data_IF_898872202223
#
_entry.id   IF_898872202223
#
_cell.length_a   1.000
_cell.length_b   1.000
_cell.length_c   1.000
_cell.angle_alpha   90.00
_cell.angle_beta   90.00
_cell.angle_gamma   90.00
#
_symmetry.space_group_name_H-M   'P 1'
#
loop_
_entity.id
_entity.type
_entity.pdbx_description
1 polymer ?
#
# COMPACT_ATOMS: atom_id res chain seq x y z
N UNK A 1 5.36 11.00 12.44
CA UNK A 1 6.09 11.09 11.32
C UNK A 1 7.86 10.88 11.60
N UNK A 2 8.74 10.16 11.45
CA UNK A 2 10.22 10.01 11.98
C UNK A 2 10.62 11.37 11.08
N UNK A 3 11.63 12.11 11.60
CA UNK A 3 12.14 13.07 10.94
C UNK A 3 13.76 12.39 10.03
N UNK A 4 13.75 10.99 10.26
CA UNK A 4 15.02 10.23 10.61
C UNK A 4 14.83 9.47 9.32
N UNK A 5 15.93 9.47 8.38
CA UNK A 5 15.85 9.01 6.54
C UNK A 5 17.37 8.11 6.96
N UNK A 6 17.49 7.05 6.11
CA UNK A 6 18.52 6.07 5.83
C UNK A 6 19.55 7.46 5.05
N UNK A 7 21.07 7.24 5.26
CA UNK A 7 21.63 8.27 4.58
C UNK A 7 22.42 7.16 3.32
N UNK A 8 21.55 7.19 2.33
CA UNK A 8 21.74 6.48 1.21
C UNK A 8 23.16 6.56 0.32
N UNK A 9 23.55 7.50 0.81
CA UNK A 9 25.12 7.76 0.03
C UNK A 9 25.97 6.90 1.01
N UNK A 10 25.66 6.32 2.00
CA UNK A 10 26.47 5.31 2.99
C UNK A 10 26.42 3.85 2.33
N UNK A 11 27.61 3.29 1.84
CA UNK A 11 27.75 2.42 1.31
C UNK A 11 27.00 0.97 2.45
N UNK A 12 27.47 1.26 4.21
CA UNK A 12 27.05 0.15 4.88
C UNK A 12 25.72 0.32 5.14
N UNK A 13 24.66 1.55 4.59
CA UNK A 13 23.47 1.51 4.99
C UNK A 13 22.93 0.79 3.57
N UNK A 14 23.51 0.79 2.88
CA UNK A 14 23.29 -0.10 1.39
C UNK A 14 22.88 -1.15 1.93
N UNK A 15 24.29 -1.89 2.26
CA UNK A 15 24.80 -3.34 2.71
C UNK A 15 23.54 -3.64 3.22
N UNK A 16 23.28 -3.18 4.89
CA UNK A 16 22.18 -3.61 5.41
C UNK A 16 21.04 -3.51 5.15
N UNK A 17 20.51 -2.77 3.90
CA UNK A 17 19.36 -3.34 3.22
C UNK A 17 19.20 -4.20 2.40
N UNK A 18 20.42 -4.80 1.09
CA UNK A 18 20.68 -5.89 0.49
C UNK A 18 20.76 -7.18 1.64
N UNK A 19 20.80 -6.79 2.70
CA UNK A 19 20.92 -8.05 3.70
C UNK A 19 19.95 -8.42 4.48
N UNK A 20 18.87 -7.31 4.76
CA UNK A 20 18.06 -7.41 5.09
C UNK A 20 16.56 -8.11 4.27
N UNK A 21 17.18 -7.38 2.63
CA UNK A 21 16.43 -8.29 1.37
C UNK A 21 16.50 -9.69 1.47
N UNK A 22 17.89 -10.38 1.94
CA UNK A 22 18.24 -11.96 1.41
C UNK A 22 17.90 -12.64 2.92
N UNK A 23 17.66 -12.25 3.80
CA UNK A 23 17.27 -12.80 4.85
C UNK A 23 15.89 -12.64 4.22
N UNK A 24 14.91 -11.56 4.46
CA UNK A 24 13.80 -12.10 4.03
C UNK A 24 13.19 -12.40 2.94
N UNK A 25 13.67 -12.79 1.79
CA UNK A 25 13.68 -14.15 0.96
C UNK A 25 13.70 -15.32 1.08
N UNK A 26 14.50 -15.92 2.16
CA UNK A 26 14.53 -16.96 3.04
C UNK A 26 13.42 -17.12 3.77
N UNK A 27 12.96 -16.42 4.73
CA UNK A 27 11.93 -16.99 5.62
C UNK A 27 10.57 -16.78 4.40
N UNK A 28 10.12 -15.73 2.92
CA UNK A 28 9.20 -15.16 2.89
C UNK A 28 9.18 -15.93 1.05
N UNK A 29 8.50 -17.27 0.88
CA UNK A 29 8.77 -18.00 -0.15
C UNK A 29 7.90 -16.99 -1.58
N UNK A 30 7.30 -15.90 -1.12
CA UNK A 30 6.34 -15.19 -2.27
C UNK A 30 7.28 -14.39 -3.01
N UNK A 31 6.66 -13.91 -4.51
CA UNK A 31 7.24 -13.48 -4.94
C UNK A 31 7.57 -12.08 -5.05
N UNK A 32 7.03 -11.40 -4.01
CA UNK A 32 6.56 -9.95 -3.68
C UNK A 32 7.21 -9.25 -2.26
N UNK A 33 8.34 -7.85 -2.60
CA UNK A 33 8.75 -8.08 -1.21
C UNK A 33 8.43 -6.17 -1.35
N UNK A 34 7.45 -5.52 -0.49
CA UNK A 34 7.16 -4.04 -0.11
C UNK A 34 8.41 -3.41 0.65
N UNK A 35 9.05 -2.43 -0.24
CA UNK A 35 9.86 -1.66 0.61
C UNK A 35 9.62 -0.17 1.41
N UNK A 36 8.25 -0.21 1.23
CA UNK A 36 8.17 1.35 1.66
C UNK A 36 8.06 2.40 0.25
N UNK A 37 8.77 3.51 1.05
CA UNK A 37 9.16 4.63 0.05
C UNK A 37 8.74 5.36 0.08
N UNK A 38 7.22 5.56 1.18
CA UNK A 38 6.39 6.79 1.83
C UNK A 38 7.06 7.41 2.62
N UNK A 39 6.44 9.13 2.29
CA UNK A 39 6.96 10.14 3.64
C UNK A 39 8.33 10.12 3.83
N UNK A 40 8.83 9.78 3.07
CA UNK A 40 10.41 9.98 3.09
C UNK A 40 11.38 11.68 2.91
N UNK A 41 11.73 12.24 4.06
CA UNK A 41 11.85 13.34 4.02
C UNK A 41 13.48 13.93 3.29
N UNK A 42 13.47 14.38 2.49
CA UNK A 42 14.79 14.83 1.83
C UNK A 42 15.94 15.56 2.66
N UNK A 43 15.18 16.77 3.47
CA UNK A 43 16.26 17.57 3.88
C UNK A 43 17.11 17.58 4.85
N UNK A 44 17.22 16.22 5.28
CA UNK A 44 18.22 15.52 6.11
C UNK A 44 19.38 15.15 4.89
N UNK A 45 19.23 14.89 3.56
CA UNK A 45 20.09 14.69 2.65
C UNK A 45 20.50 15.29 2.01
N UNK A 46 19.75 16.91 1.47
CA UNK A 46 19.93 18.43 1.46
C UNK A 46 21.28 18.65 2.59
N UNK A 47 21.38 18.41 3.57
CA UNK A 47 22.37 19.08 4.77
C UNK A 47 23.42 18.42 4.70
N UNK A 48 23.28 17.05 3.94
CA UNK A 48 24.48 15.69 4.17
C UNK A 48 25.79 16.07 2.91
N UNK A 49 26.75 16.29 3.07
CA UNK A 49 27.75 16.61 2.07
C UNK A 49 28.32 15.26 0.86
N UNK A 50 27.85 13.83 1.61
CA UNK A 50 27.92 12.93 0.99
C UNK A 50 26.70 13.04 -0.39
N UNK A 51 25.64 12.91 0.64
CA UNK A 51 24.55 13.00 0.10
C UNK A 51 24.41 14.39 -1.51
N UNK A 52 25.20 15.06 -1.23
CA UNK A 52 25.11 16.38 -1.82
C UNK A 52 26.11 16.02 -2.98
N UNK A 53 26.85 14.77 -2.83
CA UNK A 53 28.08 14.69 -3.78
C UNK A 53 27.50 13.11 -4.47
N UNK A 54 26.82 12.64 -4.21
CA UNK A 54 26.21 11.33 -4.55
C UNK A 54 24.68 12.10 -5.32
N UNK A 55 24.12 13.38 -5.15
CA UNK A 55 23.17 13.91 -6.06
C UNK A 55 23.69 14.35 -7.41
N UNK A 56 24.98 15.49 -7.06
CA UNK A 56 26.04 15.42 -8.13
C UNK A 56 26.39 14.77 -9.33
N UNK A 57 26.79 13.33 -8.85
CA UNK A 57 27.29 12.17 -9.60
C UNK A 57 26.23 11.27 -9.83
N UNK A 58 25.18 11.22 -9.43
CA UNK A 58 24.13 10.68 -11.02
C UNK A 58 23.20 12.03 -11.50
N UNK A 59 23.90 12.81 -11.80
CA UNK A 59 23.50 14.13 -12.80
C UNK A 59 21.87 14.79 -12.02
N UNK A 60 21.82 14.54 -10.86
CA UNK A 60 20.64 14.85 -10.60
C UNK A 60 20.21 16.22 -9.97
N UNK A 61 19.57 17.28 -10.07
CA UNK A 61 18.86 18.28 -9.02
C UNK A 61 17.63 18.01 -7.85
N UNK A 62 17.04 16.79 -8.15
CA UNK A 62 16.07 16.31 -7.25
C UNK A 62 16.30 15.22 -6.06
N UNK A 63 16.67 16.00 -4.75
CA UNK A 63 16.82 14.88 -3.92
C UNK A 63 16.12 13.14 -3.54
N UNK A 64 14.65 13.47 -4.06
CA UNK A 64 14.15 12.04 -4.44
C UNK A 64 14.56 11.09 -5.87
N UNK A 65 15.74 11.68 -6.75
CA UNK A 65 16.37 10.58 -6.94
C UNK A 65 17.25 9.99 -6.14
N UNK A 66 18.18 10.30 -5.04
CA UNK A 66 18.84 9.76 -4.50
C UNK A 66 17.96 8.29 -3.70
N UNK A 67 16.86 8.33 -3.25
CA UNK A 67 15.95 7.07 -3.43
C UNK A 67 15.85 6.25 -4.79
N UNK A 68 15.60 6.64 -5.44
CA UNK A 68 15.60 5.86 -6.41
C UNK A 68 16.99 5.59 -7.06
N UNK A 69 18.23 6.21 -6.72
CA UNK A 69 19.16 5.32 -6.59
C UNK A 69 18.99 4.21 -5.81
N UNK A 70 19.21 4.71 -4.58
CA UNK A 70 19.07 3.85 -3.78
C UNK A 70 18.41 2.14 -3.70
N UNK A 71 16.71 2.61 -4.39
CA UNK A 71 16.06 1.33 -4.93
C UNK A 71 16.78 0.63 -6.03
N UNK A 72 17.32 1.30 -6.88
CA UNK A 72 17.94 0.62 -8.31
C UNK A 72 19.27 -0.55 -7.52
N UNK A 73 20.05 -0.17 -6.61
CA UNK A 73 21.09 -1.19 -6.00
C UNK A 73 20.28 -2.15 -5.32
N UNK A 74 19.27 -1.78 -4.54
CA UNK A 74 18.48 -3.00 -4.10
C UNK A 74 18.19 -4.07 -5.55
N UNK A 75 16.98 -3.28 -6.45
CA UNK A 75 16.67 -4.02 -7.68
C UNK A 75 17.78 -5.10 -8.24
N UNK A 76 19.04 -4.89 -8.78
CA UNK A 76 20.35 -5.04 -8.95
C UNK A 76 20.70 -6.05 -8.04
N UNK A 77 20.48 -5.78 -7.31
CA UNK A 77 21.22 -7.06 -5.84
C UNK A 77 20.09 -8.39 -6.19
N UNK A 78 18.25 -8.12 -6.21
CA UNK A 78 17.67 -9.03 -6.03
C UNK A 78 17.40 -9.77 -7.57
N UNK A 79 18.16 -8.37 -8.61
CA UNK A 79 18.44 -9.21 -10.18
C UNK A 79 19.51 -10.44 -9.96
N UNK A 80 20.26 -10.46 -9.81
CA UNK A 80 21.56 -11.03 -9.39
C UNK A 80 21.21 -12.50 -8.41
N UNK A 81 20.16 -12.61 -8.17
CA UNK A 81 20.23 -13.84 -7.08
C UNK A 81 19.54 -15.12 -8.15
N UNK A 82 19.48 -16.21 -7.53
CA UNK A 82 18.90 -17.26 -8.25
C UNK A 82 17.76 -16.74 -8.85
N UNK A 83 17.08 -17.79 -9.89
CA UNK A 83 15.38 -17.25 -10.43
C UNK A 83 14.45 -17.19 -9.25
N UNK A 84 14.78 -19.02 -8.28
CA UNK A 84 13.63 -18.95 -7.27
C UNK A 84 14.14 -18.37 -6.19
N UNK A 85 14.72 -17.24 -5.97
CA UNK A 85 15.53 -15.99 -5.16
C UNK A 85 14.98 -15.11 -5.26
N UNK A 86 14.90 -14.34 -6.74
CA UNK A 86 14.36 -13.52 -7.35
C UNK A 86 13.14 -13.25 -7.07
N UNK A 87 13.08 -11.90 -6.34
CA UNK A 87 11.40 -11.14 -6.18
C UNK A 87 10.96 -9.80 -6.84
N UNK A 88 9.88 -9.75 -6.96
CA UNK A 88 9.64 -8.80 -7.37
C UNK A 88 9.28 -7.03 -6.11
N UNK A 89 9.60 -5.81 -6.47
CA UNK A 89 9.68 -5.12 -5.86
C UNK A 89 8.70 -4.32 -5.65
N UNK A 90 7.86 -4.28 -4.70
CA UNK A 90 6.77 -3.36 -4.18
C UNK A 90 7.15 -1.92 -3.50
N UNK A 91 6.83 -0.51 -4.18
CA UNK A 91 7.12 0.63 -3.46
C UNK A 91 5.44 1.07 -3.73
N UNK A 92 5.40 2.17 -2.04
CA UNK A 92 4.08 3.22 -2.22
C UNK A 92 4.82 4.51 -3.35
N UNK A 93 3.77 5.03 -3.62
CA UNK A 93 3.24 5.77 -4.71
C UNK A 93 4.31 6.97 -5.01
N UNK A 94 4.45 7.40 -3.98
CA UNK A 94 5.54 8.64 -3.40
C UNK A 94 7.45 8.23 -4.53
N UNK A 95 7.58 7.19 -4.48
CA UNK A 95 8.66 6.89 -5.37
C UNK A 95 8.13 7.78 -6.76
N UNK A 96 7.15 7.56 -6.94
CA UNK A 96 7.24 8.08 -8.81
C UNK A 96 7.27 9.84 -8.51
N UNK A 97 7.54 10.29 -7.55
CA UNK A 97 7.81 11.81 -7.28
C UNK A 97 9.36 11.96 -7.88
N UNK A 98 10.05 11.02 -7.77
CA UNK A 98 11.26 11.23 -8.53
C UNK A 98 11.40 10.64 -10.23
N UNK A 99 13.00 10.25 -10.37
CA UNK A 99 12.91 9.63 -11.78
C UNK A 99 12.84 8.03 -11.88
N UNK A 100 11.45 7.81 -11.98
CA UNK A 100 11.45 5.99 -12.15
C UNK A 100 12.57 5.61 -13.33
N UNK A 101 12.78 6.39 -14.78
CA UNK A 101 13.55 5.70 -15.11
C UNK A 101 14.32 4.27 -15.40
N UNK A 102 15.19 4.74 -13.99
CA UNK A 102 16.37 3.71 -13.69
C UNK A 102 15.63 2.43 -12.85
N UNK A 103 14.69 2.42 -12.70
CA UNK A 103 13.85 0.97 -11.79
C UNK A 103 13.52 0.66 -12.72
N UNK A 104 13.21 0.61 -13.86
CA UNK A 104 12.41 0.11 -15.11
C UNK A 104 11.17 -0.47 -14.98
N UNK A 105 10.62 -1.36 -15.67
CA UNK A 105 9.12 -1.36 -15.62
C UNK A 105 8.76 -2.77 -14.93
N UNK A 106 9.38 -3.64 -14.42
CA UNK A 106 9.47 -4.59 -13.43
C UNK A 106 9.10 -4.45 -12.09
N UNK A 107 8.51 -3.64 -10.98
CA UNK A 107 8.38 -2.83 -9.90
C UNK A 107 7.00 -2.83 -10.07
N UNK A 108 6.12 -2.78 -9.43
CA UNK A 108 5.12 -2.82 -8.63
C UNK A 108 5.06 -1.44 -7.78
N UNK A 109 3.75 -0.46 -8.01
CA UNK A 109 3.55 0.87 -7.38
C UNK A 109 2.17 0.16 -6.59
N UNK A 110 2.06 0.40 -5.10
CA UNK A 110 1.19 0.37 -4.32
C UNK A 110 0.36 2.08 -4.11
N UNK A 111 -0.36 2.29 -4.53
CA UNK A 111 -1.27 3.53 -4.67
C UNK A 111 -1.96 3.94 -3.80
N UNK A 112 -1.51 4.96 -2.95
CA UNK A 112 -2.04 4.91 -1.56
C UNK A 112 -2.79 6.34 -1.63
N UNK A 113 -2.05 7.73 -1.76
CA UNK A 113 -2.71 8.72 -1.76
C UNK A 113 -2.60 9.17 -3.10
N UNK A 114 -3.78 9.85 -2.97
CA UNK A 114 -4.35 10.50 -4.81
C UNK A 114 -4.23 8.65 -5.45
N UNK A 115 -5.06 7.88 -4.96
CA UNK A 115 -4.15 6.13 -5.40
C UNK A 115 -4.74 5.80 -6.72
N UNK A 116 -6.00 6.41 -7.35
CA UNK A 116 -6.84 6.89 -8.83
C UNK A 116 -5.72 6.96 -9.62
N UNK A 117 -5.23 8.68 -9.14
CA UNK A 117 -4.27 9.35 -10.61
C UNK A 117 -2.45 8.66 -10.46
N UNK A 118 -1.99 8.48 -9.48
CA UNK A 118 -1.11 7.46 -9.05
C UNK A 118 -0.72 6.22 -9.29
N UNK A 119 -1.75 5.56 -9.60
CA UNK A 119 -1.95 4.16 -10.09
C UNK A 119 -2.24 4.18 -11.90
N UNK A 120 -3.24 5.21 -12.30
CA UNK A 120 -2.99 5.61 -13.76
C UNK A 120 -1.33 5.72 -14.33
N UNK A 121 -0.74 7.08 -13.14
CA UNK A 121 0.46 7.29 -13.84
C UNK A 121 1.28 6.26 -14.17
N UNK A 122 1.92 5.29 -12.55
CA UNK A 122 2.17 4.01 -13.03
C UNK A 122 2.17 3.41 -13.77
N UNK A 123 0.97 2.89 -14.36
CA UNK A 123 0.46 2.01 -15.60
C UNK A 123 0.74 2.66 -16.69
N UNK A 124 0.44 3.85 -17.12
CA UNK A 124 1.31 4.89 -18.33
C UNK A 124 2.49 4.75 -18.27
N UNK A 125 3.46 4.65 -16.74
CA UNK A 125 4.48 4.61 -17.11
C UNK A 125 4.63 2.96 -17.29
N UNK A 126 4.13 1.75 -17.67
CA UNK A 126 4.34 0.76 -17.98
C UNK A 126 4.74 -0.29 -16.72
N UNK A 127 4.40 0.44 -15.31
CA UNK A 127 4.93 -0.50 -14.36
C UNK A 127 3.63 -1.13 -13.83
N UNK A 128 3.28 -2.26 -12.99
CA UNK A 128 2.06 -2.93 -12.26
C UNK A 128 1.85 -2.15 -11.12
N UNK A 129 0.60 -2.14 -10.69
CA UNK A 129 -0.04 -1.26 -9.83
C UNK A 129 -0.86 -1.99 -8.86
N UNK A 130 -1.09 -1.87 -7.20
CA UNK A 130 -2.05 -2.20 -6.71
C UNK A 130 -2.43 -0.82 -5.89
N UNK A 131 -4.13 -0.93 -6.30
CA UNK A 131 -4.49 0.57 -5.55
C UNK A 131 -5.42 -0.07 -4.22
N UNK A 132 -4.57 0.76 -3.04
CA UNK A 132 -4.67 0.48 -1.85
C UNK A 132 -5.10 1.91 -1.21
N UNK A 133 -6.30 2.74 -1.90
CA UNK A 133 -6.72 4.25 -1.59
C UNK A 133 -6.68 4.55 0.09
N UNK A 134 -6.00 5.44 0.48
CA UNK A 134 -6.48 6.06 1.97
C UNK A 134 -7.67 6.21 2.58
N UNK A 135 -8.62 6.52 1.20
CA UNK A 135 -9.81 6.93 1.45
C UNK A 135 -10.38 5.82 0.13
N UNK A 136 -11.24 5.29 0.25
CA UNK A 136 -12.33 4.49 1.93
C UNK A 136 -11.18 3.19 2.09
N UNK A 137 -10.01 2.75 1.86
CA UNK A 137 -9.12 1.70 2.03
C UNK A 137 -8.44 1.11 3.27
N UNK A 138 -8.62 2.45 3.91
CA UNK A 138 -7.86 2.88 5.38
C UNK A 138 -8.62 2.25 6.36
N UNK A 139 -8.64 1.05 7.02
CA UNK A 139 -10.04 0.20 7.50
C UNK A 139 -9.58 0.22 9.02
N UNK A 140 -8.64 1.25 9.73
CA UNK A 140 -7.91 1.47 11.00
C UNK A 140 -8.70 2.75 11.03
N UNK A 141 -9.82 3.35 10.56
CA UNK A 141 -10.84 4.18 10.84
C UNK A 141 -12.04 3.89 11.29
N UNK A 142 -12.70 4.74 11.69
CA UNK A 142 -14.34 4.85 12.78
C UNK A 142 -15.05 4.49 11.30
N UNK A 143 -15.53 3.41 11.38
CA UNK A 143 -16.96 2.63 10.37
C UNK A 143 -17.88 3.46 10.62
N UNK A 144 -18.40 4.12 11.92
CA UNK A 144 -19.65 4.84 12.06
C UNK A 144 -19.47 6.09 13.03
N UNK A 145 -20.37 6.67 13.05
CA UNK A 145 -20.48 7.95 14.10
C UNK A 145 -21.10 7.88 15.50
N UNK A 146 -21.12 6.43 15.71
CA UNK A 146 -21.33 6.40 17.18
C UNK A 146 -20.92 6.67 17.90
N UNK A 147 -20.94 7.36 19.42
CA UNK A 147 -20.36 7.35 20.41
C UNK A 147 -19.35 6.29 21.20
N UNK A 148 -19.43 4.99 20.75
CA UNK A 148 -19.41 3.68 21.35
C UNK A 148 -18.05 3.16 19.86
N UNK A 149 -17.46 3.63 19.17
CA UNK A 149 -16.71 3.72 18.73
C UNK A 149 -15.51 3.74 18.83
N UNK A 150 -14.50 3.12 19.03
CA UNK A 150 -13.54 2.49 19.49
C UNK A 150 -12.47 4.11 19.18
N UNK A 151 -11.30 4.33 19.81
CA UNK A 151 -10.24 4.92 19.11
C UNK A 151 -9.72 4.33 18.23
N UNK A 152 -9.50 5.58 17.16
CA UNK A 152 -8.91 5.00 16.14
C UNK A 152 -8.24 6.52 15.22
N UNK A 153 -8.10 6.15 14.33
CA UNK A 153 -7.36 7.13 13.27
C UNK A 153 -8.41 8.15 12.98
N UNK A 154 -8.56 9.62 13.25
CA UNK A 154 -9.39 10.46 13.02
C UNK A 154 -9.88 11.37 12.02
N UNK A 155 -9.15 11.00 10.49
CA UNK A 155 -9.83 11.43 9.22
C UNK A 155 -10.89 11.20 9.06
N UNK A 156 -12.29 11.03 9.65
CA UNK A 156 -12.99 10.68 8.99
C UNK A 156 -13.95 9.15 9.08
N UNK A 157 -15.23 8.73 8.79
CA UNK A 157 -15.60 7.91 8.59
C UNK A 157 -16.14 6.88 7.29
N UNK A 158 -15.20 5.82 7.55
CA UNK A 158 -15.02 4.69 6.30
C UNK A 158 -16.07 3.42 6.68
N UNK A 159 -17.51 4.45 6.26
CA UNK A 159 -18.63 2.77 6.39
C UNK A 159 -18.58 1.90 5.11
N UNK A 160 -19.46 0.55 5.31
CA UNK A 160 -19.57 -0.29 4.84
C UNK A 160 -19.51 0.03 3.07
N UNK A 161 -20.77 1.17 3.69
CA UNK A 161 -21.37 1.72 2.21
C UNK A 161 -20.28 2.54 1.17
N UNK A 162 -19.27 3.28 1.79
CA UNK A 162 -18.40 4.08 1.44
C UNK A 162 -17.37 3.23 0.67
N UNK A 163 -16.70 2.10 1.80
CA UNK A 163 -15.74 0.74 1.27
C UNK A 163 -16.55 0.55 0.23
N UNK A 164 -17.94 -0.07 0.12
CA UNK A 164 -18.52 -0.82 -1.06
C UNK A 164 -18.36 0.21 -2.09
N UNK A 165 -19.20 1.47 -2.29
CA UNK A 165 -19.19 2.18 -3.25
C UNK A 165 -17.76 2.36 -3.91
N UNK A 166 -16.86 2.72 -3.48
CA UNK A 166 -15.71 2.47 -4.31
C UNK A 166 -15.30 1.56 -5.46
N UNK A 167 -14.90 2.24 -6.60
CA UNK A 167 -14.81 1.59 -7.99
C UNK A 167 -13.41 1.64 -8.44
N UNK A 168 -12.83 0.54 -8.36
CA UNK A 168 -11.72 0.26 -8.73
C UNK A 168 -11.88 0.29 -10.44
N UNK A 169 -10.32 0.65 -10.75
CA UNK A 169 -10.56 0.52 -12.44
C UNK A 169 -11.48 1.53 -13.23
N UNK A 170 -12.05 2.66 -11.76
CA UNK A 170 -13.51 3.66 -13.05
C UNK A 170 -12.66 4.54 -13.78
N UNK A 171 -13.12 4.43 -15.29
CA UNK A 171 -12.13 5.62 -16.05
C UNK A 171 -10.99 5.02 -16.68
N UNK A 172 -10.78 3.71 -16.21
CA UNK A 172 -9.34 3.67 -16.61
C UNK A 172 -9.39 2.66 -18.06
N UNK A 173 -8.47 3.40 -19.14
CA UNK A 173 -8.22 2.94 -20.44
C UNK A 173 -8.24 1.47 -20.50
N UNK A 174 -8.74 0.89 -21.34
CA UNK A 174 -8.53 -1.24 -21.40
C UNK A 174 -7.65 -1.64 -21.69
N UNK A 175 -6.40 -0.35 -22.18
CA UNK A 175 -4.76 -0.72 -22.50
C UNK A 175 -3.88 -0.75 -21.72
N UNK A 176 -4.54 -0.40 -20.48
CA UNK A 176 -3.96 -0.34 -18.85
C UNK A 176 -4.63 -1.12 -18.06
N UNK A 177 -5.52 -1.48 -18.26
CA UNK A 177 -6.13 -3.18 -17.35
C UNK A 177 -5.23 -3.59 -17.00
N UNK A 178 -4.37 -4.17 -17.89
CA UNK A 178 -3.81 -5.62 -17.31
C UNK A 178 -2.36 -4.77 -16.50
N UNK A 179 -2.20 -3.47 -16.43
CA UNK A 179 -1.82 -3.26 -15.41
C UNK A 179 -1.90 -3.41 -13.81
N UNK A 180 -3.07 -3.35 -13.27
CA UNK A 180 -4.03 -3.33 -12.12
C UNK A 180 -4.01 -4.56 -11.54
N UNK A 181 -3.33 -5.06 -10.34
CA UNK A 181 -2.97 -6.16 -9.76
C UNK A 181 -4.73 -6.68 -9.01
N UNK A 182 -4.79 -5.42 -8.39
CA UNK A 182 -6.01 -5.88 -7.50
C UNK A 182 -6.20 -4.53 -6.53
N UNK A 183 -6.87 -5.22 -5.31
CA UNK A 183 -6.68 -4.11 -4.96
C UNK A 183 -6.26 -4.22 -2.65
N UNK A 184 -6.30 -3.53 -2.21
CA UNK A 184 -5.70 -3.80 -0.64
C UNK A 184 -6.31 -2.72 0.03
N UNK A 185 -6.38 -2.81 1.14
CA UNK A 185 -6.97 -2.71 2.57
C UNK A 185 -6.16 -2.39 3.51
N UNK A 186 -5.61 -1.72 3.69
CA UNK A 186 -4.51 -1.32 4.80
C UNK A 186 -4.77 -1.06 6.41
N UNK A 187 -4.48 -1.52 7.32
CA UNK A 187 -4.51 -2.03 8.93
C UNK A 187 -3.83 -1.34 9.39
N UNK A 188 -3.54 -0.03 9.72
CA UNK A 188 -2.53 0.49 11.02
C UNK A 188 -3.17 0.82 12.70
N UNK A 189 -1.99 0.17 13.29
CA UNK A 189 -2.21 0.06 14.37
C UNK A 189 -1.75 1.09 15.60
N UNK A 190 -1.68 2.14 15.31
CA UNK A 190 -1.26 3.35 16.24
C UNK A 190 -2.09 3.34 16.94
N UNK A 191 -2.83 3.16 17.27
CA UNK A 191 -4.34 3.69 18.37
C UNK A 191 -5.13 2.04 18.37
N UNK A 192 -4.58 1.06 18.25
CA UNK A 192 -4.84 -0.01 18.64
C UNK A 192 -4.21 -0.85 19.54
N UNK A 193 -4.73 -1.48 20.98
CA UNK A 193 -4.83 -2.02 21.90
C UNK A 193 -5.06 -3.49 22.52
N UNK A 194 -6.24 -3.62 21.39
CA UNK A 194 -6.98 -5.31 21.82
C UNK A 194 -7.17 -5.32 19.94
N UNK A 195 -6.84 -7.21 20.26
CA UNK A 195 -7.28 -7.89 18.95
C UNK A 195 -9.21 -7.56 18.50
N UNK A 196 -9.96 -7.42 19.94
CA UNK A 196 -11.15 -6.90 19.36
C UNK A 196 -11.70 -5.85 19.10
N UNK A 197 -10.67 -4.74 18.66
CA UNK A 197 -10.88 -3.82 17.91
C UNK A 197 -10.31 -4.24 16.59
N UNK A 198 -9.29 -4.57 16.70
CA UNK A 198 -8.55 -4.78 15.01
C UNK A 198 -9.93 -5.29 14.47
N UNK A 199 -10.71 -6.95 15.29
CA UNK A 199 -12.07 -7.23 14.66
C UNK A 199 -12.61 -6.11 14.14
N UNK A 200 -13.67 -5.68 15.05
CA UNK A 200 -14.43 -4.90 14.82
C UNK A 200 -14.49 -3.84 13.59
N UNK A 201 -12.81 -2.92 13.71
CA UNK A 201 -12.66 -2.03 12.83
C UNK A 201 -12.36 -2.59 11.29
N UNK A 202 -12.53 -4.09 11.45
CA UNK A 202 -11.65 -4.68 9.73
C UNK A 202 -13.87 -5.09 9.54
N UNK A 203 -14.16 -5.78 10.24
CA UNK A 203 -15.63 -6.15 10.00
C UNK A 203 -16.73 -5.59 10.09
N UNK A 204 -17.90 -5.58 8.49
CA UNK A 204 -17.67 -6.07 8.11
C UNK A 204 -17.10 -5.41 6.62
N UNK A 205 -16.33 -4.11 6.78
CA UNK A 205 -15.64 -3.27 5.79
C UNK A 205 -14.58 -4.57 4.47
N UNK A 206 -14.00 -5.69 5.27
CA UNK A 206 -12.96 -6.51 4.97
C UNK A 206 -13.96 -7.24 3.76
N UNK A 207 -14.87 -7.38 4.03
CA UNK A 207 -15.76 -8.07 2.80
C UNK A 207 -16.27 -7.42 1.61
N UNK A 208 -16.26 -5.84 2.51
CA UNK A 208 -16.99 -5.04 0.79
C UNK A 208 -15.76 -4.35 0.38
N UNK A 209 -14.09 -4.80 1.06
CA UNK A 209 -13.24 -4.44 -0.34
C UNK A 209 -12.98 -5.97 -1.03
N UNK A 210 -13.52 -6.83 -0.57
CA UNK A 210 -13.37 -8.42 -0.94
C UNK A 210 -14.29 -8.02 -2.58
N UNK A 211 -15.30 -7.89 -2.20
CA UNK A 211 -16.51 -7.52 -3.28
C UNK A 211 -16.32 -6.60 -4.27
N UNK A 212 -15.68 -5.15 -4.01
CA UNK A 212 -15.11 -4.53 -4.67
C UNK A 212 -13.87 -5.38 -6.24
N UNK A 213 -12.89 -5.84 -5.34
CA UNK A 213 -11.94 -6.83 -5.90
C UNK A 213 -12.44 -7.74 -6.93
N UNK A 214 -13.38 -8.34 -6.61
CA UNK A 214 -13.82 -9.45 -7.06
C UNK A 214 -14.92 -9.71 -8.01
N UNK A 215 -15.60 -9.03 -7.66
CA UNK A 215 -16.78 -8.85 -8.59
C UNK A 215 -17.01 -7.64 -9.61
N UNK A 216 -17.43 -8.03 -10.68
CA UNK A 216 -17.24 -7.03 -11.50
C UNK A 216 -18.16 -5.44 -11.45
N UNK A 217 -17.97 -4.53 -11.65
CA UNK A 217 -18.68 -3.31 -11.08
C UNK A 217 -20.16 -3.63 -11.87
N UNK A 218 -20.61 -3.91 -12.91
CA UNK A 218 -21.80 -3.80 -13.65
C UNK A 218 -22.78 -4.56 -12.55
N UNK A 219 -21.72 -5.94 -12.08
CA UNK A 219 -23.05 -6.95 -10.99
C UNK A 219 -23.08 -6.76 -9.36
N UNK A 220 -22.26 -5.21 -8.79
CA UNK A 220 -22.26 -4.96 -7.78
C UNK A 220 -23.78 -4.25 -7.50
N UNK A 221 -24.07 -4.95 -6.23
CA UNK A 221 -25.69 -4.14 -5.84
C UNK A 221 -25.14 -4.13 -4.24
N UNK A 222 -25.70 -2.95 -3.62
CA UNK A 222 -25.17 -2.72 -2.25
C UNK A 222 -26.26 -3.28 -1.42
N UNK A 223 -27.44 -3.24 -1.45
CA UNK A 223 -28.70 -4.15 -1.06
C UNK A 223 -28.63 -5.50 -0.65
N UNK A 224 -28.31 -6.24 -1.90
CA UNK A 224 -27.79 -7.69 -1.98
C UNK A 224 -26.54 -7.85 -1.25
N UNK A 225 -25.62 -6.94 -1.06
CA UNK A 225 -24.22 -7.24 -0.31
C UNK A 225 -24.59 -7.40 0.81
N UNK A 226 -25.49 -6.23 1.34
CA UNK A 226 -25.93 -5.72 2.62
C UNK A 226 -26.78 -7.39 3.41
N UNK A 227 -27.78 -8.23 2.23
CA UNK A 227 -28.22 -9.33 2.46
C UNK A 227 -27.65 -10.59 2.75
N UNK A 228 -26.55 -10.49 2.15
CA UNK A 228 -25.80 -11.77 2.17
C UNK A 228 -24.55 -11.68 3.12
N UNK A 229 -24.38 -10.20 3.76
CA UNK A 229 -23.64 -10.12 5.12
C UNK A 229 -24.37 -10.82 6.44
N UNK A 230 -25.54 -10.78 6.44
CA UNK A 230 -26.31 -11.49 7.64
C UNK A 230 -25.85 -12.84 7.84
N UNK A 231 -25.70 -13.73 6.18
CA UNK A 231 -24.59 -15.10 6.84
C UNK A 231 -23.05 -14.64 7.69
N UNK A 232 -22.40 -13.58 6.72
CA UNK A 232 -21.00 -13.72 7.96
C UNK A 232 -21.53 -13.08 8.96
N UNK A 233 -22.55 -12.63 9.43
CA UNK A 233 -22.93 -12.14 10.69
C UNK A 233 -22.71 -13.01 11.82
N UNK A 234 -23.66 -14.36 11.21
CA UNK A 234 -23.83 -15.34 12.09
C UNK A 234 -22.39 -16.14 12.21
N UNK A 235 -21.64 -16.38 11.18
CA UNK A 235 -20.19 -16.67 11.41
C UNK A 235 -19.90 -16.12 12.46
N UNK A 236 -19.56 -14.72 12.16
CA UNK A 236 -18.83 -14.07 13.22
C UNK A 236 -19.19 -13.78 15.02
N UNK A 237 -20.37 -14.69 14.74
CA UNK A 237 -21.20 -14.81 15.95
C UNK A 237 -20.83 -15.70 16.73
N UNK A 238 -20.91 -16.90 15.84
CA UNK A 238 -20.50 -18.67 15.94
C UNK A 238 -19.22 -18.72 16.47
N UNK A 239 -18.02 -17.80 15.53
CA UNK A 239 -16.35 -18.00 16.30
C UNK A 239 -16.27 -16.52 17.02
N UNK A 240 -17.07 -15.92 17.82
CA UNK A 240 -17.06 -15.02 18.80
C UNK A 240 -16.18 -14.18 18.50
N UNK A 241 -16.02 -13.43 17.33
CA UNK A 241 -15.37 -12.30 16.43
C UNK A 241 -15.90 -10.81 16.77
N UNK A 242 -15.68 -9.87 16.78
CA UNK A 242 -16.16 -8.18 16.88
C UNK A 242 -16.38 -7.87 15.44
N UNK A 243 -17.25 -7.45 15.50
CA UNK A 243 -17.85 -6.81 14.30
C UNK A 243 -18.52 -5.40 14.19
N UNK A 244 -18.55 -4.88 13.17
CA UNK A 244 -19.63 -3.71 13.26
C UNK A 244 -21.07 -3.73 13.12
N UNK A 245 -21.57 -4.70 14.55
CA UNK A 245 -23.16 -4.94 14.37
C UNK A 245 -24.04 -3.93 13.88
N UNK A 246 -23.85 -2.55 14.05
CA UNK A 246 -24.64 -1.15 13.89
C UNK A 246 -24.92 -1.69 11.87
N UNK A 247 -24.05 -2.36 10.99
CA UNK A 247 -24.31 -2.30 9.35
C UNK A 247 -25.92 -3.22 9.19
N UNK A 248 -26.04 -4.24 10.64
CA UNK A 248 -27.28 -5.48 10.47
C UNK A 248 -28.09 -5.18 11.10
N UNK A 249 -28.70 -3.36 10.81
CA UNK A 249 -29.60 -3.19 11.63
C UNK A 249 -31.12 -2.51 10.50
#
# INVERSE_FOLDING_TARGET
>A
MSSDVINVANPLAVQFAKDVIDELTELFPFGYIHLGGDECPTYKWERNSDCQALLKEIGSQNYRDLQIHFYKQLLDHVAQKPADKQRKLVFWNEVLHGNTEPLGKDITIMAWIGADGAAKDAAMRGMNTILSPQIPYYINRRQSKLETEPKSQGYGDETVERVYNYKPMNGIAEELQPKYLGVQANFWTEWVVEPSVVQYLMLPRLAAVAEAGWTPAELRNYDDFIDRLQGEAKYYQLKGVDYGKHVFK
#
